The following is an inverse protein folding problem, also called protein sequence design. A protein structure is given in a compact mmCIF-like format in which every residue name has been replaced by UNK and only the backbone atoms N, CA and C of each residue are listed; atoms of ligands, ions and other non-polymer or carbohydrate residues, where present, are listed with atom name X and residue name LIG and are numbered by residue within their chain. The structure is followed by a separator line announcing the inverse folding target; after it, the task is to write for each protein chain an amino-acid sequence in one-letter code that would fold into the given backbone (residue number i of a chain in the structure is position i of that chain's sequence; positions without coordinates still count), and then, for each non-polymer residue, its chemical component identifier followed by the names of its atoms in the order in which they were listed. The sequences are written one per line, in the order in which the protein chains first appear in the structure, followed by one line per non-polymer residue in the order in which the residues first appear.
data_IF_479079156515
#
_entry.id   IF_479079156515
#
_cell.length_a   1.000
_cell.length_b   1.000
_cell.length_c   1.000
_cell.angle_alpha   90.00
_cell.angle_beta   90.00
_cell.angle_gamma   90.00
#
_symmetry.space_group_name_H-M   'P 1'
#
loop_
_entity.id
_entity.type
_entity.pdbx_description
1 polymer ?
#
# COMPACT_ATOMS: atom_id res chain seq x y z
N UNK A 1 23.01 21.34 46.75
CA UNK A 1 21.95 20.00 45.95
C UNK A 1 22.40 20.11 44.37
N UNK A 2 21.95 19.39 43.33
CA UNK A 2 22.06 19.09 42.59
C UNK A 2 20.69 19.37 42.28
N UNK A 3 20.23 20.29 40.88
CA UNK A 3 18.49 21.15 40.95
C UNK A 3 18.25 19.36 40.26
N UNK A 4 16.89 19.06 40.91
CA UNK A 4 15.88 17.99 40.06
C UNK A 4 16.24 17.75 38.18
N UNK A 5 16.32 16.47 37.94
CA UNK A 5 16.35 15.99 36.50
C UNK A 5 15.08 15.93 35.86
N UNK A 6 14.63 15.67 34.86
CA UNK A 6 13.25 15.36 34.12
C UNK A 6 12.92 13.95 34.69
N UNK A 7 14.52 13.36 34.53
CA UNK A 7 14.60 11.64 35.20
C UNK A 7 13.74 11.89 36.58
N UNK A 8 13.31 12.51 37.39
CA UNK A 8 12.79 12.62 38.96
C UNK A 8 11.51 13.02 38.79
N UNK A 9 10.90 13.67 37.77
CA UNK A 9 9.40 14.26 38.01
C UNK A 9 8.61 12.35 37.88
N UNK A 10 7.51 12.37 38.69
CA UNK A 10 6.87 11.40 39.16
C UNK A 10 6.17 10.91 37.29
N UNK A 11 5.44 9.35 37.41
CA UNK A 11 5.38 9.03 36.38
C UNK A 11 4.23 9.78 35.15
N UNK A 12 3.06 10.48 36.19
CA UNK A 12 1.62 10.94 36.25
C UNK A 12 2.44 11.81 35.45
N UNK A 13 2.53 13.36 35.90
CA UNK A 13 3.06 14.64 35.25
C UNK A 13 4.19 14.52 33.79
N UNK A 14 5.03 13.29 34.01
CA UNK A 14 5.72 12.87 33.12
C UNK A 14 4.96 12.42 31.41
N UNK A 15 4.16 11.79 31.95
CA UNK A 15 2.92 11.16 30.88
C UNK A 15 2.24 11.89 30.30
N UNK A 16 1.93 13.47 31.03
CA UNK A 16 1.05 14.10 30.49
C UNK A 16 2.15 15.36 29.67
N UNK A 17 3.39 15.56 30.33
CA UNK A 17 4.22 15.96 28.89
C UNK A 17 4.73 15.14 28.01
N UNK A 18 4.67 13.98 27.74
CA UNK A 18 4.86 13.10 26.56
C UNK A 18 3.82 13.25 26.13
N UNK A 19 2.63 13.28 26.06
CA UNK A 19 1.15 13.82 25.11
C UNK A 19 1.14 15.43 24.86
N UNK A 20 2.19 15.98 24.90
CA UNK A 20 2.18 17.04 24.34
C UNK A 20 3.17 17.26 23.42
N UNK A 21 4.22 16.02 23.08
CA UNK A 21 5.20 16.27 22.48
C UNK A 21 4.87 15.95 20.92
N UNK A 22 5.29 16.87 20.43
CA UNK A 22 5.41 16.51 18.53
C UNK A 22 6.21 15.48 18.47
N UNK A 23 5.76 14.28 16.93
CA UNK A 23 6.25 13.40 16.47
C UNK A 23 7.84 13.30 16.72
N UNK A 24 8.36 14.81 16.38
CA UNK A 24 9.94 14.69 16.46
C UNK A 24 10.27 14.81 17.76
N UNK A 25 9.79 16.04 18.57
CA UNK A 25 9.85 16.15 20.21
C UNK A 25 10.53 14.61 20.16
N UNK A 26 9.12 13.75 20.51
CA UNK A 26 8.90 12.52 21.29
C UNK A 26 10.24 11.67 20.62
N UNK A 27 10.47 11.59 19.36
CA UNK A 27 11.49 10.63 18.99
C UNK A 27 12.70 11.24 19.57
N UNK A 28 13.41 12.33 19.75
CA UNK A 28 14.77 13.08 19.96
C UNK A 28 14.36 13.05 21.83
N UNK A 29 13.37 12.63 22.20
CA UNK A 29 13.52 12.58 23.89
C UNK A 29 13.51 10.93 24.00
N UNK A 30 12.87 10.23 23.38
CA UNK A 30 13.37 8.87 23.43
C UNK A 30 14.25 8.51 23.36
N UNK A 31 15.27 9.17 22.09
CA UNK A 31 16.96 9.01 21.67
C UNK A 31 17.49 9.69 22.96
N UNK A 32 17.38 10.33 23.61
CA UNK A 32 18.13 11.20 24.87
C UNK A 32 18.51 9.97 26.05
N UNK A 33 17.44 8.97 26.48
CA UNK A 33 18.08 7.78 27.43
C UNK A 33 17.11 6.83 27.46
N UNK A 34 17.68 5.64 27.99
CA UNK A 34 17.00 4.25 27.76
C UNK A 34 16.11 4.45 28.44
N UNK A 35 16.28 4.75 29.57
CA UNK A 35 15.00 5.21 30.86
C UNK A 35 14.01 5.66 30.46
N UNK A 36 13.58 6.47 29.32
CA UNK A 36 12.90 8.00 28.21
C UNK A 36 11.82 6.86 27.71
N UNK A 37 13.05 5.89 26.56
CA UNK A 37 12.94 5.01 25.80
C UNK A 37 11.63 3.82 26.55
N UNK A 38 11.94 3.25 27.60
CA UNK A 38 11.43 2.61 28.03
C UNK A 38 9.49 3.39 28.79
N UNK A 39 10.09 4.60 29.37
CA UNK A 39 8.77 5.13 29.49
C UNK A 39 7.92 5.33 28.17
N UNK A 40 8.39 5.98 27.49
CA UNK A 40 7.67 6.26 26.42
C UNK A 40 6.56 5.06 25.94
N UNK A 41 8.11 3.20 25.41
CA UNK A 41 7.17 1.92 25.19
C UNK A 41 5.64 1.75 26.12
N UNK A 42 5.65 2.23 27.22
CA UNK A 42 4.68 2.32 28.13
C UNK A 42 3.13 3.31 27.95
N UNK A 43 3.51 4.25 27.43
CA UNK A 43 2.16 5.46 26.64
C UNK A 43 1.89 4.71 25.98
N UNK A 44 0.66 5.12 25.60
CA UNK A 44 -0.53 4.63 24.23
C UNK A 44 -0.32 5.85 23.48
N UNK A 45 0.27 6.13 22.48
CA UNK A 45 0.72 7.29 21.74
C UNK A 45 -0.84 6.78 20.43
N UNK A 46 -1.21 8.19 20.48
CA UNK A 46 -2.47 8.36 18.96
C UNK A 46 -1.61 8.35 18.24
N UNK A 47 -1.38 7.45 17.43
CA UNK A 47 -0.16 7.29 15.96
C UNK A 47 -1.57 6.90 15.10
N UNK A 48 -1.28 7.66 13.69
CA UNK A 48 -1.82 7.79 12.94
C UNK A 48 -1.82 6.58 11.73
N UNK A 49 -0.46 7.18 11.29
CA UNK A 49 0.05 6.92 10.39
C UNK A 49 1.88 6.74 10.59
N UNK A 50 2.21 5.27 9.65
CA UNK A 50 3.30 5.10 9.71
C UNK A 50 4.29 4.90 8.36
N UNK A 51 4.79 5.45 7.59
CA UNK A 51 4.72 5.43 6.10
C UNK A 51 6.39 5.04 5.58
N UNK A 52 6.60 4.23 4.72
CA UNK A 52 8.20 4.55 3.99
C UNK A 52 8.00 4.88 2.46
N UNK A 53 9.12 5.72 2.28
CA UNK A 53 9.46 5.78 0.93
C UNK A 53 10.45 5.17 0.71
N UNK A 54 11.17 3.98 -0.32
CA UNK A 54 12.44 3.52 -0.32
C UNK A 54 12.75 3.75 -1.87
N UNK A 55 13.80 3.99 -2.08
CA UNK A 55 14.75 4.35 -3.19
C UNK A 55 16.00 4.08 -3.23
N UNK A 56 16.62 4.14 -4.70
CA UNK A 56 18.21 3.81 -4.56
C UNK A 56 18.69 4.90 -4.33
N UNK A 57 17.91 6.23 -3.89
CA UNK A 57 18.29 7.70 -3.59
C UNK A 57 18.41 7.68 -2.05
N UNK A 58 17.78 7.01 -1.53
CA UNK A 58 17.32 6.75 0.09
C UNK A 58 16.32 6.05 0.46
N UNK A 59 16.08 6.60 2.38
CA UNK A 59 15.22 5.41 2.46
C UNK A 59 14.74 6.83 3.77
N UNK A 60 13.25 7.09 3.36
CA UNK A 60 12.45 8.01 4.80
C UNK A 60 11.55 6.82 5.21
N UNK A 61 11.26 7.92 6.35
CA UNK A 61 10.08 7.49 7.60
C UNK A 61 9.20 8.51 7.55
N UNK A 62 8.18 8.54 7.49
CA UNK A 62 7.04 9.51 7.99
C UNK A 62 6.27 9.08 9.08
N UNK A 63 6.03 9.79 10.28
CA UNK A 63 5.09 9.46 11.16
C UNK A 63 4.36 10.85 11.94
N UNK A 64 3.17 10.48 11.65
CA UNK A 64 1.48 11.17 12.39
C UNK A 64 1.24 10.98 13.17
N UNK A 65 0.69 11.97 14.14
CA UNK A 65 -0.10 11.58 14.93
C UNK A 65 -1.28 12.37 15.09
N UNK A 66 -2.25 11.20 15.34
CA UNK A 66 -3.79 12.04 15.53
C UNK A 66 -4.04 13.54 15.46
N UNK A 67 -2.94 14.05 16.65
CA UNK A 67 -3.26 15.29 17.60
C UNK A 67 -2.26 16.17 16.73
N UNK A 68 -1.58 15.80 16.06
CA UNK A 68 -0.45 16.90 15.15
C UNK A 68 -0.16 16.88 13.84
N UNK A 69 -0.65 18.49 12.91
CA UNK A 69 -0.61 18.23 11.70
C UNK A 69 0.87 18.31 10.89
N UNK A 70 1.67 18.37 11.61
CA UNK A 70 3.19 17.90 11.28
C UNK A 70 3.71 16.91 11.53
N UNK A 71 3.82 15.84 10.46
CA UNK A 71 4.38 14.25 10.47
C UNK A 71 6.04 14.88 11.02
N UNK A 72 6.31 13.81 11.83
CA UNK A 72 7.60 13.45 11.60
C UNK A 72 8.92 13.17 9.91
N UNK A 73 9.33 13.34 9.88
CA UNK A 73 10.16 12.94 8.73
C UNK A 73 11.78 12.78 8.82
N UNK A 74 11.94 11.26 8.49
CA UNK A 74 13.27 10.80 8.91
C UNK A 74 13.99 10.09 7.68
N UNK A 75 15.09 11.11 6.92
CA UNK A 75 15.55 11.03 5.73
C UNK A 75 17.16 10.27 6.08
N UNK A 76 16.78 9.04 4.88
CA UNK A 76 18.45 8.62 5.11
C UNK A 76 18.29 8.99 3.95
N UNK A 77 19.87 9.38 3.27
CA UNK A 77 20.40 9.56 2.08
C UNK A 77 21.75 9.22 1.70
N UNK A 78 21.96 8.92 0.24
CA UNK A 78 23.30 8.95 0.15
C UNK A 78 24.17 10.50 -0.10
N UNK A 79 25.43 9.94 0.04
CA UNK A 79 26.04 11.67 0.21
C UNK A 79 26.34 12.72 -1.27
N UNK A 80 25.53 11.77 -2.54
CA UNK A 80 25.50 12.32 -3.93
C UNK A 80 24.41 13.42 -3.82
N UNK A 81 23.43 13.66 -2.97
CA UNK A 81 22.49 14.60 -3.06
C UNK A 81 23.36 16.03 -2.01
N UNK A 82 23.37 16.93 -3.69
CA UNK A 82 24.54 17.75 -3.32
C UNK A 82 23.75 19.56 -2.91
N UNK A 83 22.44 19.27 -2.72
CA UNK A 83 21.35 20.23 -2.34
C UNK A 83 20.13 20.28 -0.85
N UNK A 84 20.71 19.47 0.12
CA UNK A 84 19.61 19.62 0.94
C UNK A 84 18.90 20.81 1.67
N UNK A 85 18.33 21.22 1.43
CA UNK A 85 17.66 22.93 2.17
C UNK A 85 17.18 22.05 3.23
N UNK A 86 18.11 22.27 4.56
CA UNK A 86 17.62 22.23 5.78
C UNK A 86 16.06 22.98 6.62
N UNK A 87 15.32 21.99 5.70
CA UNK A 87 14.02 21.93 6.12
C UNK A 87 13.60 20.70 7.41
N UNK A 88 13.24 21.32 8.37
CA UNK A 88 12.91 20.42 9.59
C UNK A 88 12.76 19.23 9.75
N UNK A 89 13.84 18.38 8.90
CA UNK A 89 13.43 16.75 8.37
C UNK A 89 14.94 16.70 9.53
N UNK A 90 14.92 15.27 10.16
CA UNK A 90 16.03 14.80 10.64
C UNK A 90 16.76 14.00 9.00
N UNK A 91 18.17 14.62 8.93
CA UNK A 91 18.68 14.30 7.58
C UNK A 91 20.11 13.56 8.20
N UNK A 92 19.81 11.71 7.93
CA UNK A 92 21.27 11.32 7.95
C UNK A 92 21.98 11.16 6.72
N UNK A 93 23.03 11.33 6.55
CA UNK A 93 23.60 11.32 5.08
C UNK A 93 24.70 9.69 5.47
N UNK A 94 24.31 8.71 4.89
CA UNK A 94 25.04 7.80 5.00
C UNK A 94 25.16 6.69 3.91
N UNK A 95 26.43 5.79 3.62
CA UNK A 95 26.71 4.76 2.64
C UNK A 95 25.25 3.93 2.72
N UNK A 96 24.52 3.19 3.20
CA UNK A 96 23.92 2.52 3.11
C UNK A 96 22.50 2.42 3.60
N UNK A 97 21.68 4.10 3.09
CA UNK A 97 20.38 4.67 3.75
C UNK A 97 19.17 3.35 3.85
N UNK A 98 19.45 2.47 3.16
CA UNK A 98 18.02 0.96 3.39
C UNK A 98 18.36 0.28 4.44
N UNK A 99 19.80 0.12 4.89
CA UNK A 99 19.98 -0.44 6.33
C UNK A 99 19.96 0.27 7.37
N UNK A 100 20.25 1.60 7.12
CA UNK A 100 20.05 2.45 8.76
C UNK A 100 18.51 2.77 8.63
N UNK A 101 17.92 2.92 7.34
CA UNK A 101 16.28 3.12 7.16
C UNK A 101 15.90 1.94 8.20
N UNK A 102 15.81 0.45 7.91
CA UNK A 102 15.11 -0.94 8.51
C UNK A 102 15.77 -0.78 9.70
N UNK A 103 16.99 -1.05 10.24
CA UNK A 103 16.57 -0.28 11.57
C UNK A 103 16.08 0.59 12.41
N UNK A 104 15.97 1.63 11.68
CA UNK A 104 15.24 2.96 12.04
C UNK A 104 13.85 2.64 11.93
N UNK A 105 13.55 1.97 11.50
CA UNK A 105 11.81 1.27 11.58
C UNK A 105 11.77 -0.01 12.29
N UNK A 106 12.75 -0.40 12.43
CA UNK A 106 12.50 -1.26 13.97
C UNK A 106 12.71 -1.06 15.16
N UNK A 107 13.32 -0.22 15.61
CA UNK A 107 13.42 1.03 17.05
C UNK A 107 12.28 1.08 16.86
N UNK A 108 11.66 2.19 15.70
CA UNK A 108 10.47 3.37 15.95
C UNK A 108 9.26 2.24 16.42
N UNK A 109 9.02 1.07 15.63
CA UNK A 109 7.71 0.47 15.44
C UNK A 109 8.16 -0.12 17.11
N UNK A 110 9.11 -0.70 17.44
CA UNK A 110 9.68 -1.31 19.12
C UNK A 110 8.81 0.32 20.28
N UNK A 111 9.42 1.32 19.87
CA UNK A 111 9.27 2.60 20.49
C UNK A 111 8.06 2.60 20.55
N UNK A 112 6.78 2.67 19.54
CA UNK A 112 5.54 3.35 19.40
C UNK A 112 4.79 2.31 19.18
N UNK A 113 4.66 1.03 19.62
CA UNK A 113 4.00 0.10 19.05
C UNK A 113 3.30 -0.05 17.87
N UNK A 114 3.47 0.03 17.11
CA UNK A 114 2.39 0.78 15.82
C UNK A 114 3.61 0.42 14.24
N UNK A 115 2.53 -0.92 13.65
CA UNK A 115 3.12 -1.52 12.86
C UNK A 115 3.01 -0.05 11.36
N UNK A 116 3.95 -0.51 10.47
CA UNK A 116 3.76 0.59 9.27
C UNK A 116 3.33 -0.09 8.36
N UNK A 117 2.07 1.11 8.33
CA UNK A 117 0.71 1.37 7.45
C UNK A 117 0.87 1.35 5.98
N UNK A 118 1.59 1.83 5.17
CA UNK A 118 1.97 1.80 4.03
C UNK A 118 3.34 1.82 3.20
N UNK A 119 3.59 1.48 2.75
CA UNK A 119 5.02 1.40 2.21
C UNK A 119 5.28 1.83 0.80
N UNK A 120 5.97 2.80 -0.02
CA UNK A 120 6.10 3.13 -1.20
C UNK A 120 7.61 2.63 -1.59
N UNK A 121 7.97 1.88 -2.89
CA UNK A 121 8.91 1.63 -3.42
C UNK A 121 9.46 2.39 -4.58
N UNK A 122 10.34 2.65 -4.92
CA UNK A 122 10.50 3.79 -6.28
C UNK A 122 12.10 3.51 -7.14
N UNK A 123 11.56 2.44 -8.01
CA UNK A 123 12.64 2.09 -9.25
C UNK A 123 13.50 3.04 -9.41
N UNK A 124 14.41 3.01 -10.42
CA UNK A 124 14.69 1.41 -10.93
C UNK A 124 15.05 0.82 -10.58
N UNK A 125 14.81 -0.77 -10.55
CA UNK A 125 15.52 -1.46 -9.59
C UNK A 125 16.88 -1.91 -9.25
N UNK A 126 17.20 -1.63 -7.72
CA UNK A 126 18.37 -1.89 -7.17
C UNK A 126 18.18 -2.73 -6.18
N UNK A 127 19.91 -3.51 -6.05
CA UNK A 127 20.03 -4.81 -5.59
C UNK A 127 19.55 -4.95 -4.15
N UNK A 128 19.60 -3.99 -3.11
CA UNK A 128 18.81 -3.65 -1.77
C UNK A 128 17.40 -3.89 -1.96
N UNK A 129 16.40 -3.55 -2.89
CA UNK A 129 15.36 -4.47 -2.83
C UNK A 129 14.70 -5.25 -3.34
N UNK A 130 16.22 -6.27 -3.73
CA UNK A 130 15.54 -7.78 -4.05
C UNK A 130 14.47 -8.10 -3.57
N UNK A 131 15.09 -8.36 -1.66
CA UNK A 131 14.36 -9.09 -0.18
C UNK A 131 13.26 -7.79 0.38
N UNK A 132 12.96 -7.24 -0.62
CA UNK A 132 12.46 -5.98 0.96
C UNK A 132 10.88 -6.67 0.70
N UNK A 133 10.08 -7.31 0.19
CA UNK A 133 8.77 -8.25 0.12
C UNK A 133 9.46 -9.01 1.33
N UNK A 134 10.15 -9.60 1.58
CA UNK A 134 10.84 -10.98 2.93
C UNK A 134 10.92 -9.89 3.84
N UNK A 135 11.01 -8.57 4.12
CA UNK A 135 11.05 -7.91 5.69
C UNK A 135 9.54 -7.76 6.33
N UNK A 136 9.91 -8.42 7.32
CA UNK A 136 8.53 -8.50 7.96
C UNK A 136 7.64 -7.60 8.52
N UNK A 137 8.49 -6.22 8.59
CA UNK A 137 7.64 -5.20 8.97
C UNK A 137 6.71 -4.10 7.75
N UNK A 138 7.23 -4.75 6.69
CA UNK A 138 6.27 -4.46 5.88
C UNK A 138 5.30 -5.40 5.34
N UNK A 139 4.83 -6.50 6.17
CA UNK A 139 4.17 -7.42 5.74
C UNK A 139 2.44 -6.80 6.39
N UNK A 140 2.14 -6.40 7.54
CA UNK A 140 1.28 -5.61 8.51
C UNK A 140 0.99 -4.11 7.78
N UNK A 141 1.16 -3.67 6.20
CA UNK A 141 1.25 -2.58 5.68
C UNK A 141 -0.38 -2.75 5.06
N UNK A 142 -1.09 -2.01 5.09
CA UNK A 142 -2.44 -1.38 4.33
C UNK A 142 -2.33 -1.23 2.76
N UNK A 143 -1.28 -0.90 2.49
CA UNK A 143 -0.73 -0.04 1.32
C UNK A 143 0.40 -0.44 0.72
N UNK A 144 0.41 -1.14 -0.66
CA UNK A 144 1.49 -0.97 -0.80
C UNK A 144 1.74 -0.68 -2.27
N UNK A 145 2.74 0.27 -2.58
CA UNK A 145 2.87 0.83 -3.77
C UNK A 145 4.53 0.66 -4.34
N UNK A 146 5.33 -0.10 -5.70
CA UNK A 146 5.81 -0.08 -6.61
C UNK A 146 5.89 0.02 -7.70
N UNK A 147 6.98 0.82 -7.87
CA UNK A 147 7.13 1.42 -9.34
C UNK A 147 8.47 1.50 -9.66
N UNK A 148 8.63 0.85 -10.92
CA UNK A 148 9.39 0.40 -12.15
C UNK A 148 10.54 -0.44 -11.20
N UNK A 149 9.97 -1.63 -10.81
CA UNK A 149 10.74 -2.67 -9.93
C UNK A 149 10.79 -4.00 -10.73
N UNK A 150 11.82 -4.41 -11.32
CA UNK A 150 11.71 -5.52 -12.16
C UNK A 150 11.59 -6.74 -11.96
N UNK A 151 12.35 -6.68 -10.39
CA UNK A 151 12.94 -8.23 -10.06
C UNK A 151 12.53 -8.00 -8.17
N UNK A 152 11.84 -9.52 -7.69
CA UNK A 152 11.73 -9.00 -6.25
C UNK A 152 11.97 -10.64 -5.22
N UNK A 153 12.17 -10.65 -4.38
CA UNK A 153 12.11 -11.81 -3.99
C UNK A 153 11.13 -11.98 -2.64
N UNK A 154 10.70 -13.25 -2.82
CA UNK A 154 9.37 -13.71 -2.20
C UNK A 154 7.76 -13.10 -2.71
N UNK A 155 6.44 -13.18 -1.87
CA UNK A 155 5.52 -13.03 -2.64
C UNK A 155 4.29 -12.09 -1.73
N UNK A 156 3.48 -11.88 -2.21
CA UNK A 156 2.33 -11.51 -1.61
C UNK A 156 1.56 -12.11 -0.35
N UNK A 157 2.24 -13.80 -0.36
CA UNK A 157 1.56 -14.61 0.65
C UNK A 157 1.84 -13.95 2.20
N UNK A 158 2.58 -12.96 2.54
CA UNK A 158 3.04 -12.55 4.01
C UNK A 158 2.02 -11.06 4.32
N UNK A 159 1.75 -10.70 3.17
CA UNK A 159 0.75 -9.73 3.30
C UNK A 159 -0.75 -9.85 3.53
N UNK A 160 -1.22 -9.86 4.89
CA UNK A 160 -2.23 -10.04 5.74
C UNK A 160 -3.16 -8.87 5.38
N UNK A 161 -3.07 -7.79 5.64
CA UNK A 161 -3.90 -6.91 6.07
C UNK A 161 -3.84 -6.12 5.07
N UNK A 162 -3.13 -6.49 3.57
CA UNK A 162 -3.13 -5.49 2.58
C UNK A 162 -4.91 -4.89 1.86
N UNK A 163 -5.08 -3.35 2.08
CA UNK A 163 -6.51 -3.22 1.24
C UNK A 163 -5.81 -2.47 0.00
N UNK A 164 -4.93 -1.60 -0.32
CA UNK A 164 -4.86 -1.85 -1.46
C UNK A 164 -3.09 -1.55 -1.80
N UNK A 165 -3.06 -2.58 -3.46
CA UNK A 165 -2.06 -2.63 -3.86
C UNK A 165 -1.61 -2.39 -5.29
N UNK A 166 -0.60 -1.42 -5.32
CA UNK A 166 -0.69 -0.27 -6.45
C UNK A 166 1.21 -1.11 -7.45
N UNK A 167 0.81 -1.47 -8.58
CA UNK A 167 1.94 -1.00 -9.37
C UNK A 167 2.11 -0.15 -10.70
N UNK A 168 3.35 0.25 -11.16
CA UNK A 168 3.41 1.24 -12.14
C UNK A 168 4.65 0.13 -13.18
N UNK A 169 4.46 0.38 -14.39
CA UNK A 169 5.70 -0.60 -14.65
C UNK A 169 6.49 -2.00 -14.23
N UNK A 170 6.13 -2.76 -13.07
CA UNK A 170 6.46 -3.32 -13.10
C UNK A 170 6.61 -4.57 -13.43
N UNK A 171 7.73 -5.39 -13.35
CA UNK A 171 7.74 -7.11 -14.73
C UNK A 171 8.28 -8.08 -13.65
N UNK A 172 7.84 -8.26 -12.33
CA UNK A 172 8.34 -9.06 -11.42
C UNK A 172 6.45 -9.72 -11.09
N UNK A 173 5.73 -8.97 -11.39
CA UNK A 173 4.34 -9.65 -10.93
C UNK A 173 3.77 -10.50 -12.19
N UNK A 174 3.22 -11.55 -11.69
CA UNK A 174 2.75 -12.60 -12.66
C UNK A 174 0.99 -12.63 -12.29
N UNK A 175 0.24 -13.22 -12.76
CA UNK A 175 -1.70 -13.59 -12.51
C UNK A 175 -0.80 -14.43 -10.96
N UNK A 176 -0.48 -15.52 -11.14
CA UNK A 176 -0.57 -16.92 -10.58
C UNK A 176 -0.03 -15.84 -8.54
N UNK A 177 0.72 -14.88 -8.68
CA UNK A 177 1.47 -13.85 -7.39
C UNK A 177 -0.33 -13.26 -6.73
N UNK A 178 -1.23 -13.68 -7.37
CA UNK A 178 -2.39 -12.42 -7.17
C UNK A 178 -3.13 -13.33 -6.39
N UNK A 179 -3.07 -14.84 -6.49
CA UNK A 179 -3.67 -15.98 -5.61
C UNK A 179 -3.64 -15.40 -4.44
N UNK A 180 -2.41 -15.14 -3.60
CA UNK A 180 -2.25 -15.12 -2.46
C UNK A 180 -2.57 -13.61 -2.28
N UNK A 181 -2.48 -13.04 -2.60
CA UNK A 181 -3.01 -11.58 -2.72
C UNK A 181 -4.02 -11.31 -1.93
N UNK A 182 -4.09 -10.64 -0.53
CA UNK A 182 -5.34 -10.41 0.37
C UNK A 182 -6.11 -8.94 -0.20
N UNK A 183 -5.46 -8.13 -1.08
CA UNK A 183 -5.64 -6.52 -1.80
C UNK A 183 -7.02 -6.49 -1.96
N UNK A 184 -7.64 -5.37 -1.11
CA UNK A 184 -9.23 -5.16 -1.77
C UNK A 184 -9.26 -4.78 -3.23
N UNK A 185 -8.04 -4.05 -3.22
CA UNK A 185 -8.20 -3.02 -4.48
C UNK A 185 -6.65 -3.15 -4.82
N UNK A 186 -6.67 -3.18 -6.53
CA UNK A 186 -5.31 -3.40 -7.20
C UNK A 186 -5.36 -2.57 -8.35
N UNK A 187 -4.51 -1.92 -8.74
CA UNK A 187 -4.13 -1.12 -9.76
C UNK A 187 -2.42 -1.11 -10.28
N UNK A 188 -2.65 -1.66 -11.44
CA UNK A 188 -1.58 -2.12 -12.44
C UNK A 188 -0.88 -1.39 -13.55
N UNK A 189 -0.72 -0.83 -13.80
CA UNK A 189 -0.32 0.71 -14.65
C UNK A 189 0.96 0.25 -15.59
N UNK A 190 0.92 0.08 -17.14
CA UNK A 190 2.02 0.08 -17.77
C UNK A 190 2.26 -1.59 -17.50
N UNK A 191 1.67 -2.59 -17.83
CA UNK A 191 1.91 -3.76 -17.95
C UNK A 191 2.23 -4.52 -18.86
N UNK A 192 3.27 -5.39 -19.37
CA UNK A 192 3.72 -6.25 -20.33
C UNK A 192 2.51 -7.27 -20.39
N UNK A 193 1.50 -7.45 -19.63
CA UNK A 193 0.34 -8.81 -19.95
C UNK A 193 -0.26 -8.59 -21.14
N UNK A 194 -0.39 -10.18 -21.81
CA UNK A 194 -0.98 -10.78 -22.96
C UNK A 194 -2.52 -10.65 -22.45
N UNK A 195 -3.53 -11.04 -23.07
CA UNK A 195 -4.59 -11.82 -23.19
C UNK A 195 -4.83 -13.15 -22.12
N UNK A 196 -3.97 -13.82 -22.60
CA UNK A 196 -3.88 -15.15 -21.79
C UNK A 196 -3.51 -15.29 -20.42
N UNK A 197 -2.88 -13.96 -19.59
CA UNK A 197 -2.91 -13.38 -18.39
C UNK A 197 -3.33 -12.51 -18.01
N UNK A 198 -4.10 -12.17 -18.94
CA UNK A 198 -5.44 -11.35 -17.88
C UNK A 198 -7.04 -12.17 -18.00
N UNK A 199 -6.75 -13.37 -18.88
CA UNK A 199 -7.41 -14.59 -18.60
C UNK A 199 -7.11 -15.37 -17.21
N UNK A 200 -6.16 -15.70 -17.29
CA UNK A 200 -5.63 -16.80 -15.90
C UNK A 200 -5.43 -15.71 -14.64
N UNK A 201 -6.08 -14.65 -14.34
CA UNK A 201 -6.42 -13.47 -13.25
C UNK A 201 -7.28 -13.47 -13.18
N UNK A 202 -8.35 -13.78 -14.34
CA UNK A 202 -9.70 -13.96 -13.94
C UNK A 202 -10.23 -15.56 -13.29
N UNK A 203 -9.01 -16.22 -14.14
CA UNK A 203 -9.18 -18.03 -13.30
C UNK A 203 -9.07 -18.11 -11.81
N UNK A 204 -7.61 -17.63 -11.82
CA UNK A 204 -7.11 -17.03 -10.14
C UNK A 204 -8.19 -16.57 -8.92
N UNK A 205 -9.11 -15.90 -9.89
CA UNK A 205 -10.30 -15.57 -8.84
C UNK A 205 -11.30 -16.36 -8.68
N UNK A 206 -11.68 -17.13 -9.93
CA UNK A 206 -12.71 -17.95 -9.76
C UNK A 206 -12.33 -18.94 -9.19
N UNK A 207 -11.62 -19.80 -9.78
CA UNK A 207 -11.14 -20.62 -8.65
C UNK A 207 -10.74 -20.83 -7.14
N UNK A 208 -10.42 -19.07 -7.02
CA UNK A 208 -9.95 -18.84 -5.73
C UNK A 208 -10.87 -18.62 -4.70
N UNK A 209 -12.07 -19.51 -4.49
CA UNK A 209 -12.82 -19.39 -3.51
C UNK A 209 -12.63 -19.22 -2.36
N UNK A 210 -11.52 -19.79 -1.28
CA UNK A 210 -11.13 -20.20 -0.20
C UNK A 210 -9.77 -19.48 -0.17
N UNK A 211 -9.37 -18.83 -1.17
CA UNK A 211 -8.19 -18.26 -0.98
C UNK A 211 -8.13 -16.30 -0.99
N UNK A 212 -7.08 -16.06 -0.42
CA UNK A 212 -6.70 -14.75 -0.34
C UNK A 212 -7.14 -13.58 -1.53
N UNK A 213 -7.44 -13.82 -2.41
CA UNK A 213 -8.03 -13.25 -3.69
C UNK A 213 -9.45 -13.30 -3.76
N UNK A 214 -9.86 -14.01 -2.76
CA UNK A 214 -11.72 -13.85 -2.31
C UNK A 214 -12.06 -12.29 -2.02
N UNK A 215 -11.10 -11.66 -1.06
CA UNK A 215 -11.51 -10.79 -0.58
C UNK A 215 -11.26 -9.46 -1.53
N UNK A 216 -11.11 -9.82 -2.66
CA UNK A 216 -10.57 -8.30 -3.98
C UNK A 216 -11.97 -7.96 -4.19
N UNK A 217 -12.41 -6.40 -4.55
CA UNK A 217 -13.51 -5.63 -5.05
C UNK A 217 -12.94 -4.91 -5.78
N UNK A 218 -12.00 -4.76 -6.32
CA UNK A 218 -11.49 -4.23 -7.96
C UNK A 218 -9.87 -4.19 -8.10
N UNK A 219 -9.90 -4.66 -9.29
CA UNK A 219 -8.39 -4.68 -10.15
C UNK A 219 -8.88 -3.34 -11.46
N UNK A 220 -7.90 -2.65 -11.71
CA UNK A 220 -7.24 -1.72 -12.76
C UNK A 220 -6.41 -2.25 -13.19
N UNK A 221 -6.47 -2.93 -14.55
CA UNK A 221 -4.92 -3.41 -15.66
C UNK A 221 -4.62 -2.36 -16.42
N UNK A 222 -3.90 -1.53 -16.49
CA UNK A 222 -3.39 -0.43 -18.34
C UNK A 222 -2.19 -1.38 -18.42
N UNK A 223 -2.54 -1.58 -19.41
CA UNK A 223 -1.07 -2.30 -20.58
C UNK A 223 -0.27 -1.48 -21.48
N UNK A 224 1.18 -2.02 -20.98
CA UNK A 224 2.09 -1.50 -21.92
C UNK A 224 1.96 -1.14 -23.38
N UNK A 225 0.88 -1.89 -24.14
CA UNK A 225 0.91 -1.96 -25.49
C UNK A 225 -0.75 -2.45 -25.24
N UNK A 226 -1.66 -1.63 -26.38
CA UNK A 226 -2.63 -2.76 -26.49
C UNK A 226 -3.00 -2.67 -28.07
N UNK A 227 -3.69 -3.55 -28.69
CA UNK A 227 -4.44 -3.77 -30.49
C UNK A 227 -4.72 -2.28 -30.88
N UNK A 228 -4.88 -2.11 -31.71
CA UNK A 228 -5.46 -0.90 -32.11
C UNK A 228 -6.81 -0.70 -32.28
N UNK A 229 -7.44 -1.96 -32.15
CA UNK A 229 -8.91 -1.96 -32.30
C UNK A 229 -9.50 -2.12 -30.89
N UNK A 230 -8.22 -2.09 -29.91
CA UNK A 230 -8.63 -1.89 -28.27
C UNK A 230 -8.91 -3.44 -27.72
N UNK A 231 -8.41 -3.94 -26.58
CA UNK A 231 -8.53 -5.30 -25.76
C UNK A 231 -9.73 -5.74 -26.76
N UNK A 232 -9.61 -7.09 -27.16
CA UNK A 232 -10.35 -7.74 -27.41
C UNK A 232 -11.28 -8.59 -26.16
N UNK A 233 -12.32 -8.56 -25.78
CA UNK A 233 -13.01 -8.70 -24.21
C UNK A 233 -12.87 -10.18 -24.09
N UNK A 234 -13.78 -10.71 -25.24
CA UNK A 234 -13.48 -12.19 -25.67
C UNK A 234 -13.06 -13.29 -25.89
N UNK A 235 -11.72 -12.58 -25.70
CA UNK A 235 -10.18 -13.60 -25.50
C UNK A 235 -10.08 -13.55 -23.89
N UNK A 236 -10.17 -12.23 -23.60
CA UNK A 236 -9.94 -12.27 -22.13
C UNK A 236 -10.64 -13.14 -21.16
N UNK A 237 -11.76 -13.09 -21.21
CA UNK A 237 -13.22 -14.07 -20.68
C UNK A 237 -13.05 -15.38 -21.51
N UNK A 238 -12.25 -15.67 -22.17
CA UNK A 238 -12.49 -17.20 -22.67
C UNK A 238 -12.55 -17.99 -21.99
N UNK A 239 -13.68 -19.20 -21.79
CA UNK A 239 -13.55 -20.23 -20.65
C UNK A 239 -14.77 -19.80 -19.45
N UNK A 240 -15.09 -18.85 -19.60
CA UNK A 240 -16.39 -18.66 -18.65
C UNK A 240 -18.04 -18.68 -19.44
N UNK A 241 -18.53 -18.87 -18.36
CA UNK A 241 -19.97 -18.83 -18.90
C UNK A 241 -20.09 -17.16 -18.29
N UNK A 242 -20.25 -15.86 -19.78
CA UNK A 242 -20.69 -14.77 -19.73
C UNK A 242 -21.68 -14.43 -19.72
N UNK A 243 -22.51 -13.25 -19.28
CA UNK A 243 -23.91 -12.57 -19.59
C UNK A 243 -23.42 -11.23 -19.79
N UNK A 244 -24.45 -10.45 -20.64
CA UNK A 244 -24.67 -9.12 -20.64
C UNK A 244 -24.91 -8.19 -18.87
N UNK A 245 -24.86 -6.98 -19.00
CA UNK A 245 -25.49 -6.47 -17.88
C UNK A 245 -26.97 -6.56 -17.61
N UNK A 246 -27.13 -7.17 -16.62
CA UNK A 246 -28.53 -7.48 -16.31
C UNK A 246 -29.09 -6.00 -15.37
N UNK A 247 -30.04 -5.18 -15.21
CA UNK A 247 -30.30 -4.55 -14.49
C UNK A 247 -30.95 -4.96 -13.12
N UNK A 248 -31.74 -6.40 -13.27
CA UNK A 248 -32.41 -6.45 -12.10
C UNK A 248 -30.92 -7.30 -11.36
N UNK A 249 -29.69 -8.11 -11.71
CA UNK A 249 -28.62 -8.97 -11.25
C UNK A 249 -27.72 -7.72 -10.47
N UNK A 250 -27.65 -6.35 -11.20
CA UNK A 250 -26.56 -5.31 -10.38
C UNK A 250 -26.91 -3.98 -11.08
N UNK A 251 -26.16 -3.05 -9.79
CA UNK A 251 -26.33 -1.65 -10.73
C UNK A 251 -25.56 -1.31 -11.79
N UNK A 252 -26.00 -0.27 -12.54
CA UNK A 252 -25.10 -0.12 -13.88
C UNK A 252 -23.91 0.92 -13.75
N UNK A 253 -23.96 1.51 -12.67
CA UNK A 253 -22.25 2.51 -12.02
C UNK A 253 -21.68 1.55 -10.93
N UNK A 254 -21.16 1.25 -11.33
CA UNK A 254 -19.30 1.01 -9.90
C UNK A 254 -18.95 2.28 -9.03
N UNK A 255 -19.27 2.39 -8.19
CA UNK A 255 -18.57 3.53 -7.40
C UNK A 255 -17.53 3.23 -6.85
N UNK A 256 -16.67 3.25 -7.45
CA UNK A 256 -15.19 3.18 -6.44
C UNK A 256 -15.15 4.22 -5.43
N UNK A 257 -15.15 3.44 -3.99
CA UNK A 257 -14.78 4.29 -2.71
C UNK A 257 -13.61 4.91 -2.50
N UNK A 258 -13.90 6.29 -2.53
CA UNK A 258 -12.81 7.23 -2.23
C UNK A 258 -11.61 6.36 -1.21
N UNK A 259 -10.31 6.44 -1.52
CA UNK A 259 -9.26 6.30 -0.50
C UNK A 259 -9.65 7.34 0.28
N UNK A 260 -9.66 7.19 1.81
CA UNK A 260 -8.98 8.34 2.90
C UNK A 260 -8.22 9.15 2.35
N UNK A 261 -7.34 8.87 1.07
CA UNK A 261 -6.06 10.02 1.14
C UNK A 261 -6.22 10.36 -0.56
N UNK A 262 -7.04 10.20 -1.08
CA UNK A 262 -6.89 10.52 -2.13
C UNK A 262 -7.91 11.83 -2.72
N UNK A 263 -7.45 12.72 -2.04
CA UNK A 263 -8.14 14.11 -2.22
C UNK A 263 -8.17 14.58 -3.57
N UNK A 264 -7.39 14.45 -4.24
CA UNK A 264 -7.58 15.56 -5.59
C UNK A 264 -7.46 14.17 -7.03
N UNK A 265 -8.57 13.73 -7.39
CA UNK A 265 -9.11 12.94 -8.70
C UNK A 265 -10.37 12.73 -8.14
N UNK A 266 -11.25 13.16 -9.39
CA UNK A 266 -12.74 12.33 -9.66
C UNK A 266 -12.21 11.69 -10.19
N UNK A 267 -12.53 10.31 -9.37
CA UNK A 267 -13.13 8.92 -10.29
C UNK A 267 -14.42 8.74 -9.97
N UNK A 268 -15.24 9.27 -11.20
CA UNK A 268 -16.64 9.11 -11.34
C UNK A 268 -16.41 7.65 -11.36
N UNK A 269 -17.89 7.70 -11.15
CA UNK A 269 -18.28 6.33 -11.03
C UNK A 269 -18.17 5.32 -12.19
N UNK A 270 -17.98 4.48 -12.20
CA UNK A 270 -17.35 3.37 -13.46
C UNK A 270 -18.85 2.91 -14.44
N UNK A 271 -18.87 3.33 -15.59
CA UNK A 271 -20.15 2.61 -16.37
C UNK A 271 -19.77 1.17 -16.40
N UNK A 272 -20.58 0.58 -16.38
CA UNK A 272 -20.44 -1.19 -16.41
C UNK A 272 -21.40 -1.78 -17.35
N UNK A 273 -22.23 -1.20 -18.11
CA UNK A 273 -23.41 -1.31 -18.95
C UNK A 273 -23.35 -2.00 -19.88
N UNK A 274 -21.77 -2.05 -20.23
CA UNK A 274 -21.21 -2.56 -21.39
C UNK A 274 -20.39 -3.64 -21.09
N UNK A 275 -20.02 -4.03 -19.87
CA UNK A 275 -19.30 -4.82 -18.82
C UNK A 275 -20.05 -6.68 -19.35
N UNK A 276 -18.92 -7.62 -19.40
CA UNK A 276 -19.65 -8.79 -19.16
C UNK A 276 -19.52 -9.57 -18.08
N UNK A 277 -20.25 -10.01 -17.43
CA UNK A 277 -20.88 -10.61 -15.95
C UNK A 277 -20.09 -11.84 -16.12
N UNK A 278 -19.56 -12.60 -15.41
CA UNK A 278 -18.81 -13.50 -14.96
C UNK A 278 -19.54 -14.39 -13.36
N UNK A 279 -20.49 -15.41 -13.62
CA UNK A 279 -21.09 -15.85 -12.05
C UNK A 279 -20.17 -16.99 -11.39
N UNK A 280 -19.69 -16.56 -10.37
CA UNK A 280 -18.62 -17.79 -9.60
C UNK A 280 -19.51 -19.07 -8.79
N UNK A 281 -19.44 -20.08 -8.81
CA UNK A 281 -20.55 -20.99 -8.04
C UNK A 281 -20.47 -20.37 -6.26
N UNK A 282 -19.78 -19.62 -5.67
CA UNK A 282 -20.12 -19.11 -4.38
C UNK A 282 -21.31 -17.86 -4.34
N UNK A 283 -21.53 -17.90 -5.89
CA UNK A 283 -22.54 -16.63 -5.71
C UNK A 283 -22.14 -15.42 -6.43
N UNK A 284 -20.61 -14.91 -5.70
CA UNK A 284 -19.94 -13.55 -6.17
C UNK A 284 -19.84 -13.22 -7.70
N UNK A 285 -20.81 -12.59 -8.07
CA UNK A 285 -20.68 -11.71 -9.14
C UNK A 285 -19.59 -10.67 -9.64
N UNK A 286 -18.71 -10.94 -11.00
CA UNK A 286 -17.66 -9.99 -11.11
C UNK A 286 -17.84 -9.63 -12.38
N UNK A 287 -17.64 -8.13 -13.05
CA UNK A 287 -17.86 -7.47 -14.07
C UNK A 287 -16.55 -7.52 -14.76
N UNK A 288 -16.27 -7.69 -16.06
CA UNK A 288 -15.13 -7.49 -16.95
C UNK A 288 -15.37 -6.64 -18.07
N UNK A 289 -15.18 -5.45 -18.02
CA UNK A 289 -15.12 -3.85 -18.90
C UNK A 289 -13.41 -3.98 -19.39
N UNK A 290 -13.60 -3.54 -20.86
CA UNK A 290 -12.42 -2.80 -21.40
C UNK A 290 -12.72 -1.76 -22.05
N UNK A 291 -11.47 -0.97 -21.79
CA UNK A 291 -11.64 0.52 -22.59
C UNK A 291 -10.31 0.96 -23.14
N UNK A 292 -9.88 1.14 -24.09
CA UNK A 292 -8.64 1.54 -24.88
C UNK A 292 -7.62 0.26 -24.60
N UNK A 293 -6.27 0.29 -23.37
CA UNK A 293 -5.10 -0.54 -23.24
C UNK A 293 -5.72 -0.89 -21.68
N UNK A 294 -6.73 -0.44 -21.01
CA UNK A 294 -7.46 -0.38 -20.01
C UNK A 294 -8.54 -1.65 -19.94
N UNK A 295 -8.24 -2.62 -18.36
CA UNK A 295 -9.14 -3.66 -17.97
C UNK A 295 -9.14 -3.07 -16.76
N UNK A 296 -11.52 -2.94 -16.82
CA UNK A 296 -11.63 -3.07 -15.31
C UNK A 296 -12.08 -4.43 -14.98
N UNK A 297 -11.94 -5.21 -13.89
CA UNK A 297 -12.42 -6.34 -13.03
C UNK A 297 -12.96 -6.08 -12.00
N UNK A 298 -14.09 -5.90 -11.69
CA UNK A 298 -14.94 -5.32 -10.39
C UNK A 298 -15.90 -6.72 -9.99
N UNK A 299 -15.77 -6.88 -8.84
CA UNK A 299 -16.32 -7.64 -7.84
C UNK A 299 -17.15 -7.15 -7.13
N UNK A 300 -18.94 -7.48 -7.23
CA UNK A 300 -19.58 -7.11 -6.40
C UNK A 300 -20.58 -7.95 -5.23
N UNK A 301 -19.38 -6.88 -4.03
CA UNK A 301 -19.96 -7.23 -3.04
C UNK A 301 -20.99 -7.00 -2.48
N UNK A 302 -21.73 -5.98 -3.14
CA UNK A 302 -23.09 -5.08 -2.68
C UNK A 302 -23.70 -5.07 -4.15
N UNK A 303 -24.64 -5.48 -4.97
CA UNK A 303 -25.21 -5.57 -5.79
C UNK A 303 -25.30 -4.44 -6.41
N UNK A 304 -26.36 -3.53 -5.55
CA UNK A 304 -27.20 -2.31 -5.55
C UNK A 304 -26.76 -1.43 -4.42
N UNK A 305 -25.41 -0.42 -4.38
CA UNK A 305 -25.16 0.03 -3.55
C UNK A 305 -25.65 1.11 -3.39
N UNK A 306 -26.92 1.68 -2.31
CA UNK A 306 -27.18 2.64 -1.66
C UNK A 306 -26.16 3.49 -2.49
N UNK A 307 -26.79 5.07 -2.96
CA UNK A 307 -25.97 6.14 -2.82
C UNK A 307 -26.43 6.73 -1.29
N UNK A 308 -24.79 6.88 -0.80
CA UNK A 308 -24.37 7.82 0.06
C UNK A 308 -24.31 9.12 0.33
#
# INVERSE_FOLDING_TARGET
MAPPTLLDVPKLPMSKMVNFLSPKSLINFALSNPKIQEFIKLQNLNVEKLSLNISQKGFVIRLTFFYFNKPLVWKFVTSYMKEVKLSTDKIKICETPIEFGKQAVEWLTDLIRFPVTSVQIKGPSFPEIDNILQWTKVHECEKLTMNFIDKTEGGLEKFTDLKSFHLNGCDWLKPEHLKNCSAKRITLYTMDWDMDQLNQLIRCWFEGIDQPISKLETIEIQLKSAPMEGLPIEQIVNGFETKPWDPTQRARKYQKKKSEEEEVGVYGALNLEHALDILRPDGKLASVSVSDNIMDFVVWHQRFPVEE
#
